data_IF_332887240843
#
_entry.id   IF_332887240843
#
_cell.length_a   1.000
_cell.length_b   1.000
_cell.length_c   1.000
_cell.angle_alpha   90.00
_cell.angle_beta   90.00
_cell.angle_gamma   90.00
#
_symmetry.space_group_name_H-M   'P 1'
#
loop_
_entity.id
_entity.type
_entity.pdbx_description
1 polymer ?
#
# COMPACT_ATOMS: atom_id res chain seq x y z
N UNK A 1 16.40 6.11 -26.64
CA UNK A 1 16.23 6.53 -25.15
C UNK A 1 15.20 5.76 -24.96
N UNK A 2 15.67 4.84 -23.13
CA UNK A 2 15.15 4.38 -22.80
C UNK A 2 14.28 5.47 -21.00
N UNK A 3 13.38 5.68 -21.04
CA UNK A 3 12.84 6.52 -19.90
C UNK A 3 13.24 5.59 -18.54
N UNK A 4 13.61 6.33 -17.38
CA UNK A 4 13.98 5.43 -16.56
C UNK A 4 12.38 5.33 -15.54
N UNK A 5 12.24 3.75 -15.08
CA UNK A 5 11.22 3.47 -14.45
C UNK A 5 11.21 3.12 -12.92
N UNK A 6 10.23 3.66 -12.25
CA UNK A 6 10.21 3.51 -10.54
C UNK A 6 9.10 2.50 -10.66
N UNK A 7 9.59 1.26 -9.95
CA UNK A 7 8.44 0.29 -9.69
C UNK A 7 8.25 -0.16 -8.15
N UNK A 8 7.43 -0.57 -7.55
CA UNK A 8 6.78 -0.24 -5.98
C UNK A 8 6.11 -1.85 -6.18
N UNK A 9 6.11 -3.05 -6.02
CA UNK A 9 5.03 -4.21 -5.38
C UNK A 9 4.96 -4.44 -4.57
N UNK A 10 3.79 -5.31 -4.27
CA UNK A 10 2.95 -5.66 -2.91
C UNK A 10 4.13 -7.03 -2.66
N UNK A 11 4.29 -6.82 -1.74
CA UNK A 11 5.04 -8.03 -1.08
C UNK A 11 4.39 -9.22 -1.42
N UNK A 12 3.54 -9.21 -0.93
CA UNK A 12 2.45 -10.35 -0.83
C UNK A 12 2.48 -11.73 0.31
N UNK A 13 3.93 -11.02 1.34
CA UNK A 13 4.41 -11.73 2.45
C UNK A 13 4.84 -13.06 1.85
N UNK A 14 5.15 -13.38 0.46
CA UNK A 14 5.90 -13.94 -0.65
C UNK A 14 7.14 -13.60 -0.96
N UNK A 15 6.88 -12.47 -1.14
CA UNK A 15 8.47 -11.68 -1.68
C UNK A 15 8.60 -12.16 -3.01
N UNK A 16 7.64 -12.49 -3.85
CA UNK A 16 7.83 -12.90 -5.31
C UNK A 16 7.80 -12.32 -6.52
N UNK A 17 7.97 -10.75 -6.00
CA UNK A 17 9.15 -10.10 -7.32
C UNK A 17 10.41 -9.79 -6.78
N UNK A 18 10.75 -10.32 -6.10
CA UNK A 18 12.27 -10.03 -5.83
C UNK A 18 12.86 -10.19 -7.00
N UNK A 19 13.23 -11.05 -7.64
CA UNK A 19 13.52 -11.55 -9.32
C UNK A 19 13.49 -10.21 -10.12
N UNK A 20 12.18 -9.88 -10.24
CA UNK A 20 12.29 -8.90 -11.26
C UNK A 20 12.67 -7.45 -10.48
N UNK A 21 12.54 -7.31 -9.30
CA UNK A 21 13.26 -5.83 -8.69
C UNK A 21 14.58 -5.73 -8.86
N UNK A 22 15.63 -7.26 -8.77
CA UNK A 22 16.88 -7.00 -9.00
C UNK A 22 16.74 -7.15 -10.47
N UNK A 23 16.66 -7.17 -11.29
CA UNK A 23 16.59 -7.06 -13.03
C UNK A 23 16.36 -6.22 -13.41
N UNK A 24 15.67 -5.39 -12.76
CA UNK A 24 15.19 -3.57 -13.22
C UNK A 24 16.12 -2.70 -12.28
N UNK A 25 16.93 -3.49 -10.95
CA UNK A 25 17.99 -2.37 -10.56
C UNK A 25 19.07 -2.68 -11.05
N UNK A 26 19.20 -3.43 -11.86
CA UNK A 26 20.88 -3.86 -12.83
C UNK A 26 20.50 -3.04 -14.21
N UNK A 27 19.66 -2.36 -14.27
CA UNK A 27 19.93 -1.46 -15.78
C UNK A 27 20.48 -0.32 -15.38
N UNK A 28 20.58 0.26 -16.81
CA UNK A 28 21.76 1.38 -16.66
C UNK A 28 21.37 2.48 -16.80
N UNK A 29 19.73 2.17 -17.13
CA UNK A 29 18.96 3.46 -17.35
C UNK A 29 18.26 4.42 -16.34
N UNK A 30 19.15 4.17 -14.98
CA UNK A 30 18.44 4.85 -13.79
C UNK A 30 17.04 4.38 -13.22
N UNK A 31 16.53 3.24 -13.60
CA UNK A 31 15.44 2.48 -13.12
C UNK A 31 15.70 1.64 -11.57
N UNK A 32 14.69 1.83 -11.07
CA UNK A 32 14.56 1.62 -9.74
C UNK A 32 13.72 0.35 -9.22
N UNK A 33 13.52 -0.49 -8.51
CA UNK A 33 12.14 -1.18 -7.84
C UNK A 33 12.53 -1.95 -6.93
N UNK A 34 11.41 -2.09 -6.31
CA UNK A 34 11.68 -2.89 -4.37
C UNK A 34 9.82 -2.97 -4.32
N UNK A 35 9.62 -4.18 -3.47
CA UNK A 35 8.50 -4.15 -2.73
C UNK A 35 8.58 -3.47 -1.26
N UNK A 36 7.26 -3.50 -1.40
CA UNK A 36 6.62 -3.17 0.17
C UNK A 36 7.49 -4.27 1.51
N UNK A 37 7.61 -3.40 2.22
CA UNK A 37 7.78 -4.23 3.44
C UNK A 37 6.89 -4.76 4.24
N UNK A 38 5.59 -3.81 4.46
CA UNK A 38 4.06 -4.67 4.36
C UNK A 38 3.64 -5.03 3.17
N UNK A 39 2.25 -5.80 3.97
CA UNK A 39 2.32 -6.98 3.14
C UNK A 39 1.70 -6.29 1.37
N UNK A 40 1.08 -5.42 1.73
CA UNK A 40 0.50 -4.53 0.62
C UNK A 40 -0.02 -2.99 0.69
N UNK A 41 -0.11 -2.34 -0.28
CA UNK A 41 -0.51 -0.74 -0.49
C UNK A 41 -1.27 -0.66 0.87
N UNK A 42 -2.15 -1.48 0.85
CA UNK A 42 -3.69 -1.06 2.10
C UNK A 42 -3.14 -1.64 3.79
N UNK A 43 -2.06 -1.37 3.63
CA UNK A 43 -1.22 -2.36 5.35
C UNK A 43 -0.94 -0.51 5.98
N UNK A 44 -0.66 0.44 4.61
CA UNK A 44 -0.05 1.35 5.22
C UNK A 44 -1.27 2.36 5.47
N UNK A 45 -2.37 2.12 5.33
CA UNK A 45 -3.98 2.88 5.83
C UNK A 45 -4.01 2.88 7.16
N UNK A 46 -4.59 3.70 7.50
CA UNK A 46 -4.63 4.02 9.46
C UNK A 46 -6.11 3.37 9.36
N UNK A 47 -6.42 2.60 10.55
CA UNK A 47 -7.48 2.46 11.18
C UNK A 47 -8.55 3.49 11.82
N UNK A 48 -8.12 4.18 11.82
CA UNK A 48 -9.06 5.64 12.20
C UNK A 48 -9.67 6.22 10.70
N UNK A 49 -9.16 6.25 9.49
CA UNK A 49 -9.38 5.68 8.08
C UNK A 49 -10.54 5.20 7.58
N UNK A 50 -10.06 3.74 7.95
CA UNK A 50 -11.32 2.51 7.97
C UNK A 50 -12.58 2.78 8.46
N UNK A 51 -12.24 3.20 9.83
CA UNK A 51 -13.57 3.29 10.97
C UNK A 51 -14.34 4.52 10.46
N UNK A 52 -14.00 5.53 9.58
CA UNK A 52 -14.34 6.62 9.03
C UNK A 52 -15.38 6.11 7.67
N UNK A 53 -14.43 5.36 7.13
CA UNK A 53 -15.13 5.10 5.66
C UNK A 53 -15.92 3.68 5.69
N UNK A 54 -16.01 2.76 6.60
CA UNK A 54 -16.41 1.84 6.76
C UNK A 54 -17.66 1.70 8.10
N UNK A 55 -16.84 2.11 9.03
CA UNK A 55 -17.54 2.14 10.45
C UNK A 55 -16.96 0.79 11.16
N UNK A 56 -16.12 0.60 10.84
CA UNK A 56 -15.37 -0.60 11.65
C UNK A 56 -14.12 -0.45 12.28
N UNK A 57 -13.85 -1.24 13.71
CA UNK A 57 -12.76 -1.16 14.37
C UNK A 57 -11.83 -2.50 13.91
N UNK A 58 -11.03 -2.15 13.71
CA UNK A 58 -10.05 -2.95 12.64
C UNK A 58 -8.56 -2.74 13.50
N UNK A 59 -7.77 -3.56 13.94
CA UNK A 59 -5.90 -3.28 14.00
C UNK A 59 -5.74 -3.69 13.09
N UNK A 60 -4.91 -2.95 12.10
CA UNK A 60 -4.25 -3.14 11.22
C UNK A 60 -2.39 -3.36 11.40
N UNK A 61 -2.50 -4.93 11.41
CA UNK A 61 -1.06 -5.40 11.26
C UNK A 61 -0.43 -5.47 9.61
N UNK A 62 1.40 -5.16 10.15
CA UNK A 62 1.65 -5.18 8.51
C UNK A 62 1.62 -6.57 7.57
N UNK A 63 1.32 -7.86 7.98
CA UNK A 63 1.08 -8.77 7.52
C UNK A 63 -0.70 -9.18 6.76
N UNK A 64 -1.52 -8.66 7.65
CA UNK A 64 -3.09 -8.98 7.04
C UNK A 64 -3.35 -8.95 5.92
N UNK A 65 -4.52 -9.38 5.62
CA UNK A 65 -4.95 -9.17 4.41
C UNK A 65 -5.91 -8.34 4.65
N UNK A 66 -5.77 -6.86 4.63
CA UNK A 66 -7.02 -5.61 5.14
C UNK A 66 -8.06 -5.79 4.13
N UNK A 67 -8.12 -6.15 2.79
CA UNK A 67 -9.66 -5.54 2.10
C UNK A 67 -10.47 -6.99 3.01
N UNK A 68 -9.59 -8.01 2.65
CA UNK A 68 -10.50 -9.35 3.47
C UNK A 68 -10.70 -9.07 4.80
N UNK A 69 -10.15 -8.47 5.67
CA UNK A 69 -10.67 -8.29 7.17
C UNK A 69 -11.74 -7.63 6.92
N UNK A 70 -11.56 -6.55 6.74
CA UNK A 70 -12.72 -5.71 6.24
C UNK A 70 -13.81 -5.96 5.88
N UNK A 71 -13.74 -6.71 4.68
CA UNK A 71 -15.14 -7.17 3.96
C UNK A 71 -15.72 -8.62 5.35
N UNK A 72 -15.00 -8.72 5.87
CA UNK A 72 -15.39 -10.40 6.82
C UNK A 72 -15.78 -9.30 7.76
N UNK A 73 -15.82 -7.83 8.52
CA UNK A 73 -16.44 -7.76 9.32
C UNK A 73 -17.92 -7.20 8.71
N UNK A 74 -17.50 -6.48 7.83
CA UNK A 74 -19.01 -5.72 7.37
C UNK A 74 -19.96 -7.17 6.56
N UNK A 75 -19.72 -8.29 6.54
CA UNK A 75 -20.44 -9.10 5.72
C UNK A 75 -21.17 -9.85 7.18
N UNK A 76 -20.00 -9.81 7.93
CA UNK A 76 -21.31 -10.25 9.56
C UNK A 76 -22.15 -9.65 9.95
N UNK A 77 -22.32 -8.33 9.58
CA UNK A 77 -23.39 -7.09 9.97
C UNK A 77 -24.29 -7.12 9.02
N UNK A 78 -24.09 -7.54 7.63
CA UNK A 78 -25.02 -7.14 6.52
C UNK A 78 -24.39 -8.43 5.64
N UNK A 79 -24.70 -9.79 4.88
CA UNK A 79 -23.83 -11.01 4.08
C UNK A 79 -23.78 -9.88 2.42
N UNK A 80 -24.59 -8.87 2.37
CA UNK A 80 -24.47 -8.84 1.25
C UNK A 80 -23.89 -7.38 1.04
N UNK A 81 -22.77 -6.93 1.98
CA UNK A 81 -21.94 -6.07 2.00
C UNK A 81 -20.72 -6.55 1.14
N UNK A 82 -19.92 -4.88 1.10
CA UNK A 82 -18.81 -4.65 0.50
C UNK A 82 -17.63 -6.64 0.37
N UNK A 83 -17.27 -6.81 -1.30
CA UNK A 83 -16.44 -7.82 -1.32
C UNK A 83 -15.04 -7.35 -1.07
N UNK A 84 -14.34 -8.41 -1.09
CA UNK A 84 -12.78 -7.63 -0.56
C UNK A 84 -12.21 -6.80 -2.01
N UNK A 85 -12.35 -6.66 -3.08
CA UNK A 85 -12.11 -6.19 -4.27
C UNK A 85 -12.95 -4.49 -3.92
N UNK A 86 -14.19 -5.01 -3.98
CA UNK A 86 -14.96 -3.58 -3.72
C UNK A 86 -14.19 -2.84 -2.37
N UNK A 87 -13.85 -3.28 -1.46
CA UNK A 87 -13.40 -3.00 -0.15
C UNK A 87 -11.92 -2.15 -0.75
N UNK A 88 -11.24 -2.99 -1.45
CA UNK A 88 -9.69 -2.50 -2.01
C UNK A 88 -9.98 -1.31 -2.29
N UNK A 89 -10.45 -0.96 -3.51
CA UNK A 89 -11.03 0.05 -4.40
C UNK A 89 -11.14 1.13 -3.90
N UNK A 90 -12.05 0.75 -2.43
CA UNK A 90 -12.68 2.25 -1.87
C UNK A 90 -11.53 2.52 -1.08
N UNK A 91 -10.97 1.75 -0.78
CA UNK A 91 -9.60 2.01 0.43
C UNK A 91 -8.57 3.06 -0.43
N UNK A 92 -8.15 2.59 -2.08
CA UNK A 92 -7.51 3.06 -2.61
C UNK A 92 -8.02 4.61 -2.85
N UNK A 93 -9.27 4.50 -3.32
CA UNK A 93 -10.09 5.44 -3.83
C UNK A 93 -10.16 7.05 -3.01
N UNK A 94 -10.92 6.16 -1.94
CA UNK A 94 -11.18 7.61 -0.38
C UNK A 94 -10.84 7.11 0.27
N UNK A 95 -9.58 6.05 0.95
CA UNK A 95 -9.04 6.28 2.26
C UNK A 95 -7.57 6.94 1.66
N UNK A 96 -6.58 6.63 0.83
CA UNK A 96 -5.61 7.17 0.90
C UNK A 96 -5.49 8.56 0.62
N UNK A 97 -6.72 9.43 -0.12
CA UNK A 97 -6.50 10.97 0.08
C UNK A 97 -7.33 11.35 1.51
N UNK A 98 -7.20 10.65 2.32
CA UNK A 98 -7.97 11.15 4.26
C UNK A 98 -6.38 10.83 4.81
N UNK A 99 -5.49 9.96 4.32
CA UNK A 99 -4.34 10.02 5.60
C UNK A 99 -3.42 11.12 5.02
N UNK A 100 -3.40 11.51 6.23
CA UNK A 100 -2.57 12.71 7.04
C UNK A 100 -1.06 11.96 7.23
N UNK A 101 -0.06 13.08 7.16
CA UNK A 101 1.11 12.89 7.41
C UNK A 101 0.92 11.87 8.78
N UNK A 102 0.64 12.56 9.73
CA UNK A 102 0.47 12.19 11.46
C UNK A 102 0.09 10.42 11.28
N UNK A 103 -1.34 10.37 10.31
CA UNK A 103 -1.93 9.05 10.25
C UNK A 103 -1.29 8.18 9.91
N UNK A 104 -0.09 8.70 8.53
CA UNK A 104 0.83 8.03 7.87
C UNK A 104 2.11 7.59 8.80
N UNK A 105 2.67 8.50 9.33
CA UNK A 105 3.56 8.25 10.71
C UNK A 105 3.48 7.52 11.18
N UNK A 106 2.39 7.34 11.90
CA UNK A 106 1.89 6.29 12.80
C UNK A 106 2.21 4.81 12.40
N UNK A 107 1.51 4.84 10.95
CA UNK A 107 1.58 3.58 10.47
C UNK A 107 2.92 3.36 9.84
N UNK A 108 3.65 3.92 9.63
CA UNK A 108 5.25 3.73 8.34
C UNK A 108 5.84 4.88 9.11
N UNK A 109 6.30 4.47 10.78
CA UNK A 109 7.42 5.09 11.53
C UNK A 109 8.93 4.91 10.72
N UNK A 110 8.58 3.77 10.11
CA UNK A 110 10.19 3.63 9.11
C UNK A 110 10.31 4.66 8.11
N UNK A 111 9.10 5.73 7.44
CA UNK A 111 9.14 6.70 6.77
C UNK A 111 9.14 6.02 5.28
N UNK A 112 8.86 4.47 5.09
CA UNK A 112 8.83 3.97 4.11
C UNK A 112 8.14 4.55 2.38
N UNK A 113 6.67 5.12 2.98
CA UNK A 113 6.20 5.50 2.16
C UNK A 113 6.89 7.01 1.28
N UNK A 114 7.34 7.70 2.22
CA UNK A 114 8.26 9.15 2.43
C UNK A 114 9.60 8.50 1.49
N UNK A 115 9.88 7.60 1.57
CA UNK A 115 10.87 7.52 0.88
C UNK A 115 11.16 7.00 -0.44
N UNK A 116 9.73 6.12 -0.70
CA UNK A 116 9.37 6.23 -2.22
C UNK A 116 9.52 7.74 -2.85
N UNK A 117 8.60 8.43 -1.81
CA UNK A 117 8.04 10.00 -2.43
C UNK A 117 9.38 10.63 -2.63
N UNK A 118 10.32 10.62 -2.21
CA UNK A 118 11.85 10.99 -2.25
C UNK A 118 12.50 10.80 -3.42
N UNK A 119 12.37 9.50 -3.68
CA UNK A 119 13.07 9.01 -5.00
C UNK A 119 12.59 9.05 -6.24
N UNK A 120 11.18 8.78 -6.15
CA UNK A 120 10.32 9.21 -7.46
C UNK A 120 10.81 11.13 -7.50
N UNK A 121 10.47 12.20 -6.68
CA UNK A 121 11.03 13.10 -6.72
C UNK A 121 12.10 13.28 -7.79
N UNK A 122 13.18 12.58 -7.18
CA UNK A 122 14.50 12.72 -7.87
C UNK A 122 14.53 12.05 -9.01
N UNK A 123 13.86 11.49 -9.34
CA UNK A 123 13.66 10.94 -11.29
C UNK A 123 13.00 12.26 -12.17
N UNK A 124 11.92 12.93 -11.06
CA UNK A 124 11.51 14.02 -11.96
C UNK A 124 12.08 15.11 -12.10
N UNK A 125 13.18 15.50 -11.14
CA UNK A 125 14.38 16.75 -10.95
C UNK A 125 15.68 16.17 -11.86
N UNK A 126 15.86 14.53 -12.17
CA UNK A 126 16.65 14.63 -13.08
C UNK A 126 16.83 15.11 -14.52
#
# INVERSE_FOLDING_TARGET
>A
LNTPEYHIYDSDNTHAHAGICDQINRRSDGSSARETTKREMENYIHSDVVRDLFGVQIEISDTMDVPREISALLQARNPTAYSPETVKRKLNKLGAPRMTMELLHSRDPADEVIGWLRDISKFIQA
#
